data_IF_822064980412
#
_entry.id   IF_822064980412
#
_cell.length_a   1.000
_cell.length_b   1.000
_cell.length_c   1.000
_cell.angle_alpha   90.00
_cell.angle_beta   90.00
_cell.angle_gamma   90.00
#
_symmetry.space_group_name_H-M   'P 1'
#
loop_
_entity.id
_entity.type
_entity.pdbx_description
1 polymer ?
#
# COMPACT_ATOMS: atom_id res chain seq x y z
N UNK A 1 -37.75 -61.59 -59.08
CA UNK A 1 -37.02 -61.41 -58.01
C UNK A 1 -36.30 -60.14 -57.97
N UNK A 2 -36.80 -58.87 -57.46
CA UNK A 2 -35.98 -57.45 -57.39
C UNK A 2 -36.58 -57.59 -55.98
N UNK A 3 -35.59 -57.10 -54.85
CA UNK A 3 -35.63 -56.32 -53.69
C UNK A 3 -35.37 -54.88 -53.66
N UNK A 4 -36.11 -54.33 -53.08
CA UNK A 4 -36.31 -52.48 -52.83
C UNK A 4 -37.09 -52.22 -51.46
N UNK A 5 -36.33 -52.73 -50.39
CA UNK A 5 -35.99 -52.40 -49.25
C UNK A 5 -35.24 -52.10 -48.29
N UNK A 6 -34.10 -50.60 -48.56
CA UNK A 6 -32.86 -50.39 -48.37
C UNK A 6 -32.58 -49.20 -48.02
N UNK A 7 -33.37 -48.18 -48.76
CA UNK A 7 -33.40 -47.13 -48.69
C UNK A 7 -33.58 -46.00 -47.25
N UNK A 8 -35.34 -46.24 -46.94
CA UNK A 8 -35.92 -45.78 -46.08
C UNK A 8 -35.33 -44.87 -44.92
N UNK A 9 -34.50 -46.03 -44.20
CA UNK A 9 -34.09 -45.66 -43.39
C UNK A 9 -32.77 -44.73 -43.02
N UNK A 10 -31.95 -44.22 -43.92
CA UNK A 10 -31.16 -43.63 -43.95
C UNK A 10 -31.06 -42.27 -43.73
N UNK A 11 -32.49 -42.13 -44.39
CA UNK A 11 -32.79 -40.65 -44.93
C UNK A 11 -33.02 -40.07 -43.16
N UNK A 12 -34.06 -40.95 -42.26
CA UNK A 12 -34.83 -40.56 -40.88
C UNK A 12 -33.57 -40.49 -40.58
N UNK A 13 -32.40 -40.66 -40.23
CA UNK A 13 -31.23 -40.46 -39.20
C UNK A 13 -30.64 -39.41 -39.66
N UNK A 14 -30.26 -38.87 -40.77
CA UNK A 14 -29.44 -37.45 -41.19
C UNK A 14 -30.63 -36.76 -40.59
N UNK A 15 -31.64 -36.55 -40.77
CA UNK A 15 -32.80 -35.77 -40.01
C UNK A 15 -32.68 -35.15 -38.63
N UNK A 16 -32.57 -36.72 -37.97
CA UNK A 16 -32.65 -36.15 -36.48
C UNK A 16 -31.14 -35.73 -35.82
N UNK A 17 -30.26 -35.82 -37.03
CA UNK A 17 -28.66 -35.44 -36.08
C UNK A 17 -28.84 -34.01 -36.37
N UNK A 18 -30.00 -33.10 -37.20
CA UNK A 18 -30.19 -31.64 -37.14
C UNK A 18 -30.59 -31.33 -36.26
N UNK A 19 -31.35 -31.47 -35.71
CA UNK A 19 -32.47 -30.87 -34.48
C UNK A 19 -31.84 -30.82 -32.74
N UNK A 20 -29.76 -31.25 -32.96
CA UNK A 20 -29.94 -31.18 -31.32
C UNK A 20 -28.78 -30.37 -31.17
N UNK A 21 -28.67 -28.95 -31.94
CA UNK A 21 -27.73 -27.81 -31.47
C UNK A 21 -28.61 -26.47 -31.42
N UNK A 22 -30.25 -26.54 -30.22
CA UNK A 22 -30.16 -25.44 -29.76
C UNK A 22 -29.50 -24.84 -28.88
N UNK A 23 -28.00 -24.41 -29.05
CA UNK A 23 -27.46 -23.21 -28.30
C UNK A 23 -28.20 -22.52 -27.85
N UNK A 24 -28.42 -22.35 -26.38
CA UNK A 24 -28.84 -21.64 -25.97
C UNK A 24 -28.49 -20.29 -25.76
N UNK A 25 -29.51 -19.32 -26.45
CA UNK A 25 -28.91 -17.65 -26.81
C UNK A 25 -29.23 -17.16 -25.41
N UNK A 26 -27.95 -17.21 -24.69
CA UNK A 26 -27.81 -16.45 -23.65
C UNK A 26 -27.83 -15.09 -24.49
N UNK A 27 -29.09 -14.14 -24.09
CA UNK A 27 -29.17 -13.15 -24.40
C UNK A 27 -28.13 -12.31 -23.78
N UNK A 28 -26.77 -11.82 -24.00
CA UNK A 28 -26.02 -11.29 -23.25
C UNK A 28 -26.37 -9.82 -23.76
N UNK A 29 -26.91 -9.36 -22.44
CA UNK A 29 -27.60 -7.95 -22.45
C UNK A 29 -27.07 -7.16 -22.54
N UNK A 30 -26.27 -6.01 -23.76
CA UNK A 30 -25.09 -4.92 -23.57
C UNK A 30 -26.01 -3.98 -23.15
N UNK A 31 -25.51 -3.07 -22.32
CA UNK A 31 -25.75 -1.78 -22.30
C UNK A 31 -24.81 -0.87 -23.15
N UNK A 32 -25.11 0.22 -23.43
CA UNK A 32 -24.64 0.87 -23.73
C UNK A 32 -23.87 2.09 -23.38
N UNK A 33 -22.73 2.70 -23.10
CA UNK A 33 -22.47 3.83 -22.22
C UNK A 33 -22.37 4.90 -23.14
N UNK A 34 -22.90 5.93 -21.84
CA UNK A 34 -23.88 7.29 -21.92
C UNK A 34 -22.11 8.15 -21.88
N UNK A 35 -21.68 7.68 -20.89
CA UNK A 35 -20.82 8.62 -19.98
C UNK A 35 -19.94 7.64 -19.10
N UNK A 36 -18.66 7.91 -18.97
CA UNK A 36 -17.33 6.85 -18.38
C UNK A 36 -16.39 8.79 -17.74
N UNK A 37 -16.90 8.72 -16.43
CA UNK A 37 -16.35 9.69 -15.90
C UNK A 37 -15.37 8.97 -14.74
N UNK A 38 -14.08 9.15 -14.69
CA UNK A 38 -12.88 9.21 -13.75
C UNK A 38 -13.22 9.73 -12.48
N UNK A 39 -13.00 8.68 -11.01
CA UNK A 39 -12.91 9.55 -10.06
C UNK A 39 -11.81 9.65 -9.68
N UNK A 40 -11.06 10.50 -9.72
CA UNK A 40 -9.80 11.29 -9.38
C UNK A 40 -9.49 11.26 -7.58
N UNK A 41 -8.77 10.07 -6.59
CA UNK A 41 -9.02 10.32 -5.48
C UNK A 41 -6.96 10.84 -5.12
N UNK A 42 -6.79 11.97 -4.55
CA UNK A 42 -5.44 12.11 -3.55
C UNK A 42 -5.13 11.00 -2.72
N UNK A 43 -4.25 9.60 -3.21
CA UNK A 43 -3.88 8.83 -2.28
C UNK A 43 -2.37 9.26 -1.55
N UNK A 44 -1.90 9.31 -0.56
CA UNK A 44 -0.77 9.42 0.71
C UNK A 44 0.22 8.21 0.10
N UNK A 45 1.12 8.48 -0.47
CA UNK A 45 2.24 7.58 -0.70
C UNK A 45 3.51 8.14 -0.03
N UNK A 46 3.82 6.66 0.55
CA UNK A 46 4.92 7.49 1.63
C UNK A 46 6.42 7.12 0.36
N UNK A 47 7.43 7.67 0.53
CA UNK A 47 8.38 8.13 -0.16
C UNK A 47 9.61 8.18 0.68
N UNK A 48 10.50 7.46 0.65
CA UNK A 48 11.86 7.71 1.38
C UNK A 48 12.71 8.80 0.63
N UNK A 49 13.28 9.58 0.79
CA UNK A 49 13.84 10.62 0.29
C UNK A 49 15.72 10.86 1.20
N UNK A 50 16.69 10.34 0.54
CA UNK A 50 18.13 10.15 1.17
C UNK A 50 18.30 11.72 0.83
N UNK A 51 18.93 12.60 1.55
CA UNK A 51 19.92 13.31 1.48
C UNK A 51 21.65 13.16 1.92
N UNK A 52 22.29 13.39 0.86
CA UNK A 52 23.66 12.83 1.10
C UNK A 52 24.38 14.02 1.51
N UNK A 53 24.71 14.19 3.04
CA UNK A 53 25.32 15.29 3.67
C UNK A 53 26.67 14.80 3.93
N UNK A 54 27.57 16.11 3.48
CA UNK A 54 28.57 15.79 3.85
C UNK A 54 29.11 16.44 5.16
N UNK A 55 29.48 15.59 6.58
CA UNK A 55 29.55 15.90 7.88
C UNK A 55 31.33 15.62 8.00
N UNK A 56 31.56 16.93 8.57
CA UNK A 56 33.00 16.72 8.94
C UNK A 56 33.07 16.50 10.31
N UNK A 57 33.00 15.41 10.80
CA UNK A 57 33.81 14.24 11.78
C UNK A 57 35.12 14.90 12.50
N UNK A 58 34.89 14.95 13.94
CA UNK A 58 36.36 15.41 14.26
C UNK A 58 37.03 14.07 14.12
N UNK A 59 38.31 14.09 13.66
CA UNK A 59 39.13 13.14 13.29
C UNK A 59 39.58 12.66 15.11
N UNK A 60 39.58 11.18 14.99
CA UNK A 60 39.94 10.55 16.04
C UNK A 60 41.63 10.54 16.39
N UNK A 61 42.01 11.08 17.73
CA UNK A 61 43.19 11.24 17.85
C UNK A 61 43.82 9.71 18.15
N UNK A 62 44.88 10.10 17.36
CA UNK A 62 45.78 8.87 17.28
C UNK A 62 46.13 8.32 18.94
N UNK A 63 46.68 9.16 19.36
CA UNK A 63 47.52 8.76 20.78
C UNK A 63 48.74 8.80 20.41
N UNK A 64 49.16 9.20 19.42
CA UNK A 64 50.44 8.58 19.23
C UNK A 64 51.51 9.52 20.12
N UNK A 65 50.94 11.12 20.64
CA UNK A 65 52.01 12.27 21.01
C UNK A 65 51.80 11.68 22.62
N UNK A 66 50.78 11.35 23.30
CA UNK A 66 50.85 10.22 24.83
C UNK A 66 51.58 9.14 25.11
N UNK A 67 51.38 8.42 23.34
CA UNK A 67 52.45 7.37 24.02
C UNK A 67 54.04 7.83 24.00
N UNK A 68 54.41 8.34 22.92
CA UNK A 68 55.63 9.48 22.65
C UNK A 68 56.62 10.02 23.96
N UNK A 69 55.37 10.60 24.87
CA UNK A 69 55.28 11.59 25.29
C UNK A 69 55.43 10.65 26.59
N UNK A 70 54.70 9.60 26.90
CA UNK A 70 55.26 8.83 27.99
C UNK A 70 56.56 7.99 28.06
N UNK A 71 56.90 7.39 27.10
CA UNK A 71 58.08 7.04 26.68
C UNK A 71 58.96 7.72 27.45
N UNK A 72 59.01 9.39 26.86
CA UNK A 72 59.85 10.34 26.67
C UNK A 72 60.08 10.20 28.00
N UNK A 73 59.09 10.51 29.09
CA UNK A 73 58.73 11.29 30.60
C UNK A 73 59.02 9.65 31.43
N UNK A 74 58.99 8.72 31.09
CA UNK A 74 59.09 7.43 31.93
C UNK A 74 60.78 7.34 31.43
N UNK A 75 61.30 7.47 30.66
CA UNK A 75 62.71 7.18 30.53
C UNK A 75 63.71 8.57 30.73
N UNK A 76 63.02 9.61 30.96
CA UNK A 76 63.51 11.18 32.13
C UNK A 76 63.33 10.58 33.61
N UNK A 77 62.07 10.29 34.54
CA UNK A 77 61.86 9.96 35.23
C UNK A 77 62.59 8.65 35.94
N UNK A 78 62.75 7.97 35.06
CA UNK A 78 63.54 6.30 35.42
C UNK A 78 64.83 6.83 35.57
N UNK A 79 65.38 7.52 35.14
CA UNK A 79 67.32 8.20 35.35
C UNK A 79 67.65 9.14 36.53
N UNK A 80 66.48 9.84 36.46
CA UNK A 80 66.38 10.83 37.99
C UNK A 80 65.89 10.31 39.26
N UNK A 81 66.49 9.46 39.83
CA UNK A 81 66.65 8.85 41.10
C UNK A 81 67.11 7.30 41.45
N UNK A 82 67.12 6.85 42.75
CA UNK A 82 67.18 5.52 43.01
C UNK A 82 66.29 5.12 44.52
N UNK A 83 66.64 3.84 44.31
CA UNK A 83 66.02 2.78 44.87
C UNK A 83 64.18 3.06 44.80
N UNK A 84 63.40 3.22 46.00
CA UNK A 84 61.53 3.56 45.80
C UNK A 84 61.47 4.79 45.01
N UNK A 85 62.29 5.63 45.04
CA UNK A 85 61.87 7.24 44.63
C UNK A 85 61.89 7.52 42.72
N UNK A 86 62.37 6.23 42.30
CA UNK A 86 62.96 6.20 40.92
C UNK A 86 61.20 5.46 40.55
N UNK A 87 60.79 4.51 41.43
CA UNK A 87 59.75 4.00 40.90
C UNK A 87 58.85 4.93 40.80
N UNK A 88 57.96 5.96 41.65
CA UNK A 88 57.33 7.39 41.88
C UNK A 88 58.00 7.88 40.75
N UNK A 89 58.83 8.31 40.50
CA UNK A 89 59.03 8.95 39.01
C UNK A 89 58.51 9.16 38.25
N UNK A 90 59.61 8.04 37.47
CA UNK A 90 58.94 7.40 36.73
C UNK A 90 57.58 6.96 36.39
N UNK A 91 56.96 6.23 37.01
CA UNK A 91 54.80 6.70 37.35
C UNK A 91 55.10 8.28 36.88
N UNK A 92 55.07 8.84 37.68
CA UNK A 92 54.69 10.59 37.54
C UNK A 92 55.35 11.17 35.98
N UNK A 93 56.34 10.40 35.79
CA UNK A 93 56.99 10.93 34.51
C UNK A 93 56.04 9.98 33.06
N UNK A 94 55.57 8.82 33.15
CA UNK A 94 54.59 8.68 32.11
C UNK A 94 53.25 8.63 32.47
N UNK A 95 52.71 9.05 33.32
CA UNK A 95 51.32 9.81 33.39
C UNK A 95 51.44 11.44 33.02
N UNK A 96 52.39 12.46 33.48
CA UNK A 96 52.57 13.16 33.06
C UNK A 96 53.09 13.64 31.82
N UNK A 97 53.75 12.63 30.98
CA UNK A 97 54.13 12.36 29.61
C UNK A 97 53.13 12.39 28.85
N UNK A 98 52.30 11.33 28.86
CA UNK A 98 51.17 10.88 28.19
C UNK A 98 49.98 12.30 28.15
N UNK A 99 49.93 12.82 29.08
CA UNK A 99 48.70 14.09 29.33
C UNK A 99 49.39 15.19 28.28
N UNK A 100 50.43 15.63 28.71
CA UNK A 100 51.21 16.70 27.96
C UNK A 100 51.59 16.26 26.26
N UNK A 101 51.88 15.18 26.00
CA UNK A 101 52.00 14.69 25.13
C UNK A 101 50.88 14.43 23.71
N UNK A 102 49.59 14.36 24.86
CA UNK A 102 48.28 14.05 24.39
C UNK A 102 47.98 15.32 23.96
N UNK A 103 48.21 16.40 24.71
CA UNK A 103 48.07 18.18 24.02
C UNK A 103 49.29 18.78 23.22
N UNK A 104 49.50 18.25 22.95
CA UNK A 104 50.25 18.43 21.94
C UNK A 104 50.19 17.85 20.43
N UNK A 105 50.24 16.54 20.53
CA UNK A 105 48.72 15.78 18.95
C UNK A 105 47.81 16.47 19.19
N UNK A 106 47.61 17.59 17.83
CA UNK A 106 46.45 18.95 18.03
C UNK A 106 45.18 17.86 17.53
N UNK A 107 44.34 18.97 17.23
CA UNK A 107 43.21 18.07 16.45
C UNK A 107 43.18 17.22 16.23
N UNK A 108 42.49 15.66 16.13
CA UNK A 108 42.20 14.74 14.80
C UNK A 108 42.47 15.37 13.65
N UNK A 109 42.61 14.54 12.45
CA UNK A 109 42.25 14.93 11.36
C UNK A 109 40.87 14.96 11.01
N UNK A 110 40.34 16.06 10.10
CA UNK A 110 39.20 16.16 10.67
C UNK A 110 38.85 15.17 9.55
N UNK A 111 37.81 14.20 9.53
CA UNK A 111 37.76 12.92 8.52
C UNK A 111 35.68 13.39 7.96
N UNK A 112 36.36 13.51 6.70
CA UNK A 112 34.93 13.96 5.88
C UNK A 112 34.21 12.91 5.84
N UNK A 113 33.03 12.32 6.51
CA UNK A 113 32.08 11.21 6.42
C UNK A 113 30.88 11.58 5.18
N UNK A 114 30.76 11.34 4.44
CA UNK A 114 29.39 11.38 3.78
C UNK A 114 28.72 10.20 4.72
N UNK A 115 27.44 10.92 5.25
CA UNK A 115 26.40 10.62 5.89
C UNK A 115 25.31 10.35 4.86
N UNK A 116 24.32 9.26 4.82
CA UNK A 116 23.10 9.35 4.14
C UNK A 116 22.04 9.31 5.21
N UNK A 117 21.56 11.04 4.88
CA UNK A 117 19.88 10.96 5.91
C UNK A 117 18.75 10.67 5.00
N UNK A 118 17.94 9.62 5.21
CA UNK A 118 16.93 9.11 4.79
C UNK A 118 15.81 9.25 5.67
N UNK A 119 14.76 10.39 5.37
CA UNK A 119 12.97 10.52 5.91
C UNK A 119 12.29 9.66 4.99
N UNK A 120 11.23 9.83 5.65
CA UNK A 120 10.22 9.19 5.05
C UNK A 120 8.81 10.07 5.07
N UNK A 121 8.73 11.06 3.70
CA UNK A 121 8.13 11.92 3.01
C UNK A 121 6.87 11.58 2.54
N UNK A 122 5.67 11.98 3.12
CA UNK A 122 4.49 11.68 2.82
C UNK A 122 4.08 12.56 1.20
N UNK A 123 4.16 12.17 0.19
CA UNK A 123 3.44 12.65 -1.35
C UNK A 123 2.60 12.26 -1.82
N UNK A 124 1.80 12.96 -2.26
CA UNK A 124 0.17 13.09 -2.83
C UNK A 124 0.20 12.85 -3.64
N UNK A 125 0.08 11.68 -4.61
CA UNK A 125 -0.66 11.47 -5.58
C UNK A 125 -1.91 11.39 -6.27
N UNK A 126 -2.38 12.27 -7.14
CA UNK A 126 -3.75 11.88 -7.78
C UNK A 126 -3.72 10.46 -8.53
N UNK A 127 -4.63 10.07 -7.75
CA UNK A 127 -5.05 8.11 -8.54
C UNK A 127 -6.42 8.38 -9.01
N UNK A 128 -6.90 7.68 -10.01
CA UNK A 128 -7.84 7.29 -10.40
C UNK A 128 -8.23 5.98 -9.80
N UNK A 129 -9.85 6.16 -8.84
CA UNK A 129 -10.09 4.81 -7.83
C UNK A 129 -11.28 4.03 -8.73
N UNK A 130 -11.70 5.00 -9.24
CA UNK A 130 -12.95 4.01 -10.17
C UNK A 130 -13.43 5.20 -11.40
N UNK A 131 -14.46 4.46 -11.77
CA UNK A 131 -15.01 5.32 -13.05
C UNK A 131 -16.59 5.18 -12.87
N UNK A 132 -17.10 6.83 -12.67
CA UNK A 132 -18.72 6.69 -12.27
C UNK A 132 -19.21 6.43 -14.56
N UNK A 133 -19.82 5.43 -14.26
CA UNK A 133 -20.02 4.80 -15.34
C UNK A 133 -21.60 5.14 -15.60
N UNK A 134 -22.23 5.50 -16.34
CA UNK A 134 -23.49 5.94 -16.90
C UNK A 134 -23.93 4.74 -18.08
N UNK A 135 -25.11 3.60 -18.15
CA UNK A 135 -25.24 3.46 -19.08
C UNK A 135 -26.76 3.12 -19.27
N UNK A 136 -27.21 3.10 -20.56
CA UNK A 136 -28.35 3.04 -20.66
C UNK A 136 -29.03 1.26 -20.95
N UNK A 137 -29.80 1.29 -20.81
CA UNK A 137 -30.36 -0.88 -21.08
C UNK A 137 -32.05 -0.18 -20.97
N UNK A 138 -32.52 -0.84 -22.36
CA UNK A 138 -34.35 -0.86 -22.34
C UNK A 138 -34.58 0.19 -22.26
N UNK A 139 -34.15 1.78 -22.52
CA UNK A 139 -34.72 3.02 -22.48
C UNK A 139 -34.56 3.74 -21.17
N UNK A 140 -33.91 3.36 -20.33
CA UNK A 140 -33.25 3.41 -18.76
C UNK A 140 -32.19 4.00 -18.73
N UNK A 141 -31.74 4.92 -18.12
CA UNK A 141 -30.14 4.95 -17.44
C UNK A 141 -29.72 4.32 -16.36
N UNK A 142 -28.98 3.71 -16.30
CA UNK A 142 -28.36 3.40 -14.95
C UNK A 142 -26.81 3.53 -14.63
N UNK A 143 -26.33 4.07 -12.93
CA UNK A 143 -25.02 4.46 -12.93
C UNK A 143 -24.32 3.21 -12.13
N UNK A 144 -23.55 2.89 -12.45
CA UNK A 144 -22.40 2.17 -11.80
C UNK A 144 -21.05 2.33 -11.32
N UNK A 145 -20.54 2.33 -10.72
CA UNK A 145 -18.78 2.20 -10.23
C UNK A 145 -18.21 0.63 -10.60
N UNK A 146 -17.23 1.31 -11.73
CA UNK A 146 -16.32 0.20 -12.30
C UNK A 146 -14.64 0.77 -11.64
N UNK A 147 -14.01 -0.49 -11.75
CA UNK A 147 -12.34 -0.64 -11.53
C UNK A 147 -11.75 0.07 -12.34
N UNK A 148 -12.60 -0.23 -13.99
CA UNK A 148 -11.40 0.14 -15.14
C UNK A 148 -12.58 0.93 -15.88
N UNK A 149 -11.83 1.47 -16.78
CA UNK A 149 -12.99 2.00 -18.14
C UNK A 149 -13.76 1.08 -18.59
N UNK A 150 -15.13 0.84 -18.87
CA UNK A 150 -15.51 -0.28 -19.60
C UNK A 150 -15.94 0.17 -21.06
N UNK A 151 -15.21 0.94 -21.25
CA UNK A 151 -15.34 1.51 -22.99
C UNK A 151 -16.28 1.50 -23.44
N UNK A 152 -17.37 1.26 -24.50
CA UNK A 152 -18.13 1.92 -25.41
C UNK A 152 -19.59 1.28 -24.94
N UNK A 153 -19.34 -0.01 -24.45
CA UNK A 153 -20.62 -1.03 -23.88
C UNK A 153 -20.27 -1.93 -22.27
N UNK A 154 -21.06 -2.04 -22.26
CA UNK A 154 -20.99 -3.18 -20.47
C UNK A 154 -22.06 -4.13 -20.48
N UNK A 155 -21.53 -5.17 -20.42
CA UNK A 155 -22.21 -6.39 -20.71
C UNK A 155 -23.55 -6.32 -19.23
N UNK A 156 -24.14 -6.53 -19.13
CA UNK A 156 -25.07 -6.77 -17.89
C UNK A 156 -25.66 -8.28 -17.41
N UNK A 157 -25.64 -8.74 -16.74
CA UNK A 157 -26.41 -9.63 -15.97
C UNK A 157 -27.78 -9.28 -15.31
N UNK A 158 -28.95 -9.81 -15.53
CA UNK A 158 -30.06 -9.38 -15.52
C UNK A 158 -30.44 -10.59 -14.67
N UNK A 159 -31.11 -10.48 -13.73
CA UNK A 159 -31.43 -11.51 -12.69
C UNK A 159 -32.89 -11.62 -12.49
N UNK A 160 -34.24 -11.56 -12.96
CA UNK A 160 -35.30 -11.73 -13.26
C UNK A 160 -35.54 -12.11 -11.39
N UNK A 161 -36.72 -10.67 -11.14
CA UNK A 161 -37.22 -10.89 -9.47
C UNK A 161 -38.48 -11.39 -9.96
N UNK A 162 -38.63 -12.65 -9.03
CA UNK A 162 -40.39 -13.13 -9.04
C UNK A 162 -41.24 -11.53 -8.35
N UNK A 163 -42.41 -11.35 -9.51
CA UNK A 163 -43.43 -10.44 -8.94
C UNK A 163 -43.61 -10.74 -7.66
N UNK A 164 -43.67 -10.18 -5.92
CA UNK A 164 -44.76 -10.45 -5.31
C UNK A 164 -46.06 -10.61 -5.89
N UNK A 165 -46.64 -11.51 -5.16
CA UNK A 165 -48.02 -12.02 -5.24
C UNK A 165 -49.09 -10.85 -4.62
N UNK A 166 -49.91 -10.53 -5.99
CA UNK A 166 -50.51 -9.31 -5.61
C UNK A 166 -51.65 -9.63 -4.32
N UNK A 167 -51.25 -9.23 -3.24
CA UNK A 167 -52.26 -9.57 -2.16
C UNK A 167 -53.42 -8.55 -2.36
N UNK A 168 -54.56 -9.59 -2.99
CA UNK A 168 -55.82 -9.13 -2.80
C UNK A 168 -56.04 -8.44 -1.68
N UNK A 169 -55.63 -7.61 -1.52
CA UNK A 169 -56.47 -6.99 0.16
C UNK A 169 -58.17 -6.35 -0.12
N UNK A 170 -58.44 -7.38 -0.32
CA UNK A 170 -60.28 -7.42 -0.37
C UNK A 170 -60.64 -7.92 0.72
N UNK A 171 -61.49 -7.78 1.78
CA UNK A 171 -62.37 -7.55 2.83
C UNK A 171 -61.35 -7.63 4.61
N UNK A 172 -60.94 -6.55 4.52
CA UNK A 172 -61.13 -6.68 5.88
C UNK A 172 -62.22 -5.61 6.36
N UNK A 173 -62.73 -5.56 7.33
CA UNK A 173 -63.72 -4.07 7.55
C UNK A 173 -63.18 -3.33 8.34
N UNK A 174 -62.76 -1.86 8.07
CA UNK A 174 -62.37 -1.07 8.73
C UNK A 174 -62.71 -1.06 10.10
N UNK A 175 -62.34 -0.98 11.66
CA UNK A 175 -62.77 -0.72 12.67
C UNK A 175 -61.80 0.15 13.09
N UNK A 176 -62.96 1.51 13.40
CA UNK A 176 -62.04 2.92 13.08
C UNK A 176 -61.98 3.23 14.51
N UNK A 177 -60.70 2.85 15.01
CA UNK A 177 -60.30 2.85 16.04
C UNK A 177 -59.78 4.59 16.38
N UNK A 178 -61.16 5.41 16.98
CA UNK A 178 -60.44 7.10 17.67
C UNK A 178 -59.67 7.07 17.61
N UNK A 179 -58.54 8.13 17.65
CA UNK A 179 -56.95 8.44 17.69
C UNK A 179 -57.33 9.63 19.04
N UNK A 180 -56.83 9.31 19.92
CA UNK A 180 -56.71 9.97 20.87
C UNK A 180 -56.00 11.39 20.44
N UNK A 181 -56.22 12.30 21.33
CA UNK A 181 -55.94 13.84 21.42
C UNK A 181 -54.54 14.10 21.37
N UNK A 182 -54.06 14.71 20.82
CA UNK A 182 -52.42 14.94 20.49
C UNK A 182 -51.91 15.66 22.01
N UNK A 183 -51.26 15.13 23.17
CA UNK A 183 -51.01 15.64 23.97
C UNK A 183 -50.26 14.79 25.11
N UNK A 184 -50.51 13.03 24.81
CA UNK A 184 -50.24 12.34 26.11
C UNK A 184 -48.66 11.62 25.80
N UNK A 185 -47.86 12.22 25.78
CA UNK A 185 -46.54 11.78 25.40
C UNK A 185 -46.23 11.40 26.72
N UNK A 186 -45.43 10.28 27.28
CA UNK A 186 -45.27 10.12 29.11
C UNK A 186 -43.70 11.01 28.99
N UNK A 187 -43.70 11.60 29.53
CA UNK A 187 -42.26 12.43 30.26
C UNK A 187 -41.60 11.01 31.01
N UNK A 188 -40.19 10.84 30.41
CA UNK A 188 -39.29 9.96 31.20
C UNK A 188 -38.04 10.72 30.50
#
# INVERSE_FOLDING_TARGET
MKKFITHSSLTVVVLAALSGVSLGAQAQEVGRVISSTPIIQQVAVPRQVCNNEQVVSQGSKSGAGAAMGAIAGGAIGNSMGQGSGRAAATMLGLFGGAILGDKVEGPGTPEVRNVQNCTQQMFYENRTMSYNVVYEFAGKQYTVQMPQDPGPTVRLQITPMANPPSQNYNSAPHSSYPVPPAGSAPRY
#
